data_IF_018566603722
#
_entry.id   IF_018566603722
#
_cell.length_a   1.000
_cell.length_b   1.000
_cell.length_c   1.000
_cell.angle_alpha   90.00
_cell.angle_beta   90.00
_cell.angle_gamma   90.00
#
_symmetry.space_group_name_H-M   'P 1'
#
loop_
_entity.id
_entity.type
_entity.pdbx_description
1 polymer ?
#
# COMPACT_ATOMS: atom_id res chain seq x y z
N UNK A 1 24.84 15.37 -0.20
CA UNK A 1 24.06 14.86 1.19
C UNK A 1 24.68 15.09 2.18
N UNK A 2 24.79 16.24 2.95
CA UNK A 2 25.50 17.10 4.25
C UNK A 2 24.58 17.49 5.04
N UNK A 3 23.48 17.54 4.55
CA UNK A 3 21.91 18.03 6.07
C UNK A 3 22.72 16.92 7.12
N UNK A 4 23.24 16.97 7.82
CA UNK A 4 23.45 16.16 9.29
C UNK A 4 21.70 15.52 9.38
N UNK A 5 21.49 14.60 9.40
CA UNK A 5 20.48 14.53 10.39
C UNK A 5 20.71 14.66 11.48
N UNK A 6 19.50 15.20 11.92
CA UNK A 6 20.15 15.34 13.63
C UNK A 6 19.97 14.10 14.43
N UNK A 7 20.75 13.94 15.05
CA UNK A 7 21.51 12.55 15.45
C UNK A 7 20.61 12.00 16.72
N UNK A 8 19.37 12.87 17.38
CA UNK A 8 18.74 12.70 18.18
C UNK A 8 17.19 11.45 17.32
N UNK A 9 17.79 10.50 17.75
CA UNK A 9 16.76 9.34 17.12
C UNK A 9 16.36 8.49 18.66
N UNK A 10 15.22 8.70 19.18
CA UNK A 10 14.54 7.92 19.98
C UNK A 10 14.48 6.71 19.80
N UNK A 11 14.85 5.87 20.77
CA UNK A 11 14.18 4.61 21.27
C UNK A 11 13.32 4.52 21.62
N UNK A 12 12.11 4.37 21.04
CA UNK A 12 10.73 3.79 21.19
C UNK A 12 9.88 2.13 21.57
N UNK A 13 11.07 1.70 20.88
CA UNK A 13 10.50 0.14 20.72
C UNK A 13 12.02 -0.48 21.78
N UNK A 14 11.38 -1.53 22.44
CA UNK A 14 12.30 -2.18 22.99
C UNK A 14 13.35 -3.12 22.36
N UNK A 15 13.36 -2.76 21.01
CA UNK A 15 14.13 -3.75 20.11
C UNK A 15 15.92 -3.53 20.47
N UNK A 16 17.16 -4.59 19.60
CA UNK A 16 18.49 -4.11 19.95
C UNK A 16 18.53 -3.38 18.67
N UNK A 17 19.61 -2.62 18.92
CA UNK A 17 20.43 -1.61 17.96
C UNK A 17 20.69 -2.09 16.52
N UNK A 18 21.13 -3.82 16.86
CA UNK A 18 21.77 -4.79 15.53
C UNK A 18 20.51 -5.30 15.16
N UNK A 19 18.94 -5.34 15.77
CA UNK A 19 17.72 -6.18 15.13
C UNK A 19 17.20 -6.06 14.01
N UNK A 20 17.88 -6.83 13.32
CA UNK A 20 17.10 -7.03 11.59
C UNK A 20 15.42 -6.18 11.80
N UNK A 21 15.34 -4.82 10.78
CA UNK A 21 14.12 -4.51 11.02
C UNK A 21 12.74 -5.31 10.15
N UNK A 22 13.55 -6.29 9.32
CA UNK A 22 12.63 -7.43 8.37
C UNK A 22 12.37 -8.41 9.68
N UNK A 23 12.78 -8.44 11.23
CA UNK A 23 12.00 -9.52 11.80
C UNK A 23 11.05 -9.10 12.34
N UNK A 24 11.06 -7.13 12.70
CA UNK A 24 9.94 -6.33 12.92
C UNK A 24 8.93 -5.47 12.13
N UNK A 25 8.37 -6.23 11.31
CA UNK A 25 7.48 -5.55 10.28
C UNK A 25 7.96 -4.14 9.58
N UNK A 26 9.55 -4.09 9.49
CA UNK A 26 10.36 -2.73 9.11
C UNK A 26 10.25 -1.79 9.65
N UNK A 27 9.74 -1.74 10.88
CA UNK A 27 10.02 -0.86 12.62
C UNK A 27 11.75 -0.93 12.83
N UNK A 28 12.07 1.01 12.14
CA UNK A 28 13.52 1.45 12.63
C UNK A 28 13.01 2.16 13.33
N UNK A 29 14.24 2.87 14.71
CA UNK A 29 14.01 3.45 15.44
C UNK A 29 15.18 4.22 15.80
N UNK A 30 16.40 3.87 15.21
CA UNK A 30 17.63 4.36 15.44
C UNK A 30 18.20 3.99 13.90
N UNK A 31 18.99 4.93 13.74
CA UNK A 31 20.43 4.80 12.13
C UNK A 31 20.75 3.32 11.69
N UNK A 32 21.30 2.30 12.86
CA UNK A 32 21.63 1.25 12.77
C UNK A 32 20.91 0.21 11.92
N UNK A 33 19.72 0.13 12.51
CA UNK A 33 18.51 -0.34 12.16
C UNK A 33 18.40 0.13 10.57
N UNK A 34 17.78 1.21 10.25
CA UNK A 34 17.76 1.89 9.02
C UNK A 34 18.79 1.82 8.06
N UNK A 35 20.15 1.12 8.38
CA UNK A 35 21.19 0.96 7.57
C UNK A 35 21.47 -0.24 7.38
N UNK A 36 20.88 -0.85 7.84
CA UNK A 36 20.33 -2.70 8.15
C UNK A 36 19.47 -2.72 6.82
N UNK A 37 18.44 -2.40 7.07
CA UNK A 37 17.41 -2.28 6.23
C UNK A 37 17.84 -1.98 4.73
N UNK A 38 18.50 -1.27 4.76
CA UNK A 38 19.17 -0.68 3.39
C UNK A 38 19.64 -1.89 2.98
N UNK A 39 20.81 -2.05 3.76
CA UNK A 39 21.67 -3.07 3.11
C UNK A 39 20.89 -4.77 2.81
N UNK A 40 20.13 -5.17 3.55
CA UNK A 40 19.52 -6.16 3.44
C UNK A 40 18.27 -5.92 2.35
N UNK A 41 17.76 -5.01 1.70
CA UNK A 41 16.88 -4.80 0.99
C UNK A 41 17.18 -4.55 -0.39
N UNK A 42 16.28 -5.94 -1.22
CA UNK A 42 17.14 -5.72 -2.98
C UNK A 42 16.22 -5.19 -3.51
N UNK A 43 14.86 -4.46 -3.00
CA UNK A 43 14.31 -3.29 -3.67
C UNK A 43 14.95 -1.98 -3.15
N UNK A 44 15.37 -1.50 -2.17
CA UNK A 44 16.37 -0.50 -2.09
C UNK A 44 17.71 -0.40 -2.58
N UNK A 45 17.97 -1.68 -3.24
CA UNK A 45 19.47 -1.69 -3.71
C UNK A 45 18.87 -1.69 -5.40
N UNK A 46 17.76 -2.14 -5.70
CA UNK A 46 17.24 -1.61 -6.94
C UNK A 46 17.05 -0.23 -7.59
N UNK A 47 16.62 0.35 -6.24
CA UNK A 47 16.12 1.97 -6.19
C UNK A 47 17.98 3.21 -6.19
N UNK A 48 18.19 2.23 -5.55
CA UNK A 48 19.63 2.97 -5.48
C UNK A 48 20.72 3.01 -6.54
N UNK A 49 20.38 2.14 -7.45
CA UNK A 49 21.21 1.67 -8.40
C UNK A 49 20.27 2.61 -10.05
N UNK A 50 19.25 2.92 -9.42
CA UNK A 50 18.85 3.96 -10.43
C UNK A 50 18.86 5.61 -9.97
N UNK A 51 19.29 5.85 -8.62
CA UNK A 51 18.84 7.30 -8.21
C UNK A 51 20.36 7.80 -8.96
N UNK A 52 19.56 8.89 -9.64
CA UNK A 52 19.79 10.23 -9.62
C UNK A 52 20.32 11.13 -8.91
N UNK A 53 20.29 12.46 -9.25
CA UNK A 53 20.95 13.58 -7.97
C UNK A 53 19.90 14.20 -7.34
N UNK A 54 18.65 13.78 -7.06
CA UNK A 54 17.30 14.51 -6.88
C UNK A 54 16.53 13.67 -5.80
N UNK A 55 16.89 12.01 -5.29
CA UNK A 55 15.94 11.06 -4.50
C UNK A 55 16.23 11.56 -3.39
N UNK A 56 14.71 11.04 -2.82
CA UNK A 56 14.23 11.76 -1.38
C UNK A 56 14.51 10.20 -0.46
N UNK A 57 15.16 10.52 0.58
CA UNK A 57 14.59 9.31 1.39
C UNK A 57 13.20 10.06 2.70
N UNK A 58 12.19 8.87 2.38
CA UNK A 58 11.11 9.51 3.22
C UNK A 58 10.93 8.35 4.03
N UNK A 59 10.90 9.12 5.48
CA UNK A 59 10.68 8.07 6.66
C UNK A 59 9.20 8.42 7.20
N UNK A 60 8.78 7.57 7.67
CA UNK A 60 7.22 7.04 7.72
C UNK A 60 7.12 6.85 9.11
N UNK A 61 6.30 7.58 10.46
CA UNK A 61 5.86 7.53 11.06
C UNK A 61 5.10 5.88 11.65
N UNK A 62 5.63 4.81 11.93
CA UNK A 62 5.04 3.68 11.91
C UNK A 62 3.50 3.46 12.71
N UNK A 63 2.79 2.82 12.52
CA UNK A 63 1.73 2.97 13.10
C UNK A 63 0.88 2.06 13.26
N UNK A 64 0.90 1.30 14.08
CA UNK A 64 0.46 -0.21 14.95
C UNK A 64 -1.10 -0.23 14.16
N UNK A 65 -1.32 -1.90 13.91
CA UNK A 65 -2.77 -2.13 13.89
C UNK A 65 -3.60 -1.94 12.50
N UNK A 66 -2.49 -1.95 11.30
CA UNK A 66 -3.48 -1.54 10.04
C UNK A 66 -3.79 -2.95 9.69
N UNK A 67 -4.72 -3.62 10.50
CA UNK A 67 -5.21 -4.98 9.77
C UNK A 67 -6.09 -4.42 8.48
N UNK A 68 -6.69 -5.08 7.69
CA UNK A 68 -7.17 -4.83 6.33
C UNK A 68 -6.54 -3.92 5.22
N UNK A 69 -5.54 -4.10 5.03
CA UNK A 69 -4.72 -3.49 3.62
C UNK A 69 -5.39 -4.41 2.14
N UNK A 70 -6.00 -3.38 1.10
CA UNK A 70 -6.34 -3.86 -0.12
C UNK A 70 -5.60 -2.64 -0.73
N UNK A 71 -5.53 -3.23 -1.99
CA UNK A 71 -5.08 -3.07 -3.50
C UNK A 71 -5.91 -2.43 -4.20
N UNK A 72 -6.18 -1.18 -4.54
CA UNK A 72 -6.68 -0.13 -5.46
C UNK A 72 -6.68 -0.02 -6.94
N UNK A 73 -7.36 -0.59 -8.12
CA UNK A 73 -6.65 -0.32 -9.21
C UNK A 73 -7.59 0.32 -10.24
N UNK A 74 -6.49 1.40 -10.03
CA UNK A 74 -7.58 2.96 -10.96
C UNK A 74 -7.30 2.94 -12.43
N UNK A 75 -7.76 2.87 -13.63
CA UNK A 75 -7.85 2.87 -14.80
C UNK A 75 -8.69 3.97 -15.38
N UNK A 76 -8.36 4.65 -16.38
CA UNK A 76 -9.33 5.44 -16.89
C UNK A 76 -10.14 6.33 -16.23
N UNK A 77 -9.48 7.03 -14.64
CA UNK A 77 -10.12 7.65 -13.89
C UNK A 77 -11.00 6.98 -13.00
N UNK A 78 -11.40 5.44 -12.99
CA UNK A 78 -12.25 5.09 -12.39
C UNK A 78 -11.49 3.62 -11.50
N UNK A 79 -12.52 3.46 -10.71
CA UNK A 79 -12.03 2.22 -9.42
C UNK A 79 -12.49 1.20 -10.26
N UNK A 80 -11.28 0.28 -10.75
CA UNK A 80 -12.28 -0.65 -11.33
C UNK A 80 -12.67 -1.94 -10.77
N UNK A 81 -11.04 -2.43 -9.85
CA UNK A 81 -10.99 -3.42 -9.24
C UNK A 81 -10.46 -3.46 -7.39
N UNK A 82 -10.94 -4.04 -6.52
CA UNK A 82 -10.34 -4.35 -5.53
C UNK A 82 -9.76 -5.42 -4.72
N UNK A 83 -8.68 -5.64 -3.84
CA UNK A 83 -8.63 -6.77 -3.61
C UNK A 83 -8.01 -7.11 -2.43
N UNK A 84 -8.33 -7.35 -1.39
CA UNK A 84 -7.22 -8.03 0.21
C UNK A 84 -6.02 -8.30 -0.13
N UNK A 85 -5.11 -7.41 0.46
CA UNK A 85 -3.60 -7.80 0.74
C UNK A 85 -3.52 -9.07 1.24
N UNK A 86 -3.27 -10.05 1.64
CA UNK A 86 -2.56 -11.39 2.10
C UNK A 86 -3.78 -12.00 2.49
N UNK A 87 -3.54 -13.58 3.40
CA UNK A 87 -4.41 -14.53 3.75
C UNK A 87 -5.74 -13.77 4.57
N UNK A 88 -5.77 -12.91 4.86
CA UNK A 88 -6.82 -12.56 5.93
C UNK A 88 -8.40 -13.13 5.59
N UNK A 89 -9.05 -13.95 6.59
CA UNK A 89 -10.09 -14.48 6.04
C UNK A 89 -11.35 -13.69 6.91
N UNK A 90 -11.74 -12.55 6.05
CA UNK A 90 -12.91 -12.35 6.65
C UNK A 90 -14.16 -13.37 6.92
N UNK A 91 -14.87 -12.99 8.00
CA UNK A 91 -16.41 -13.45 8.06
C UNK A 91 -17.51 -12.87 6.52
N UNK A 92 -18.31 -14.05 6.76
CA UNK A 92 -19.56 -13.51 5.78
C UNK A 92 -20.43 -12.29 5.72
N UNK A 93 -20.28 -12.18 7.18
CA UNK A 93 -21.60 -11.11 7.37
C UNK A 93 -20.37 -9.99 7.19
N UNK A 94 -19.40 -9.62 7.59
CA UNK A 94 -18.43 -8.80 7.24
C UNK A 94 -18.28 -8.39 5.71
N UNK A 95 -18.38 -9.47 4.68
CA UNK A 95 -18.13 -9.11 3.26
C UNK A 95 -19.07 -8.31 2.67
N UNK A 96 -20.65 -8.78 2.92
CA UNK A 96 -21.40 -7.55 2.38
C UNK A 96 -21.41 -6.36 2.98
N UNK A 97 -20.92 -6.00 4.38
CA UNK A 97 -21.01 -4.66 4.79
C UNK A 97 -19.62 -3.97 4.20
N UNK A 98 -18.40 -4.38 3.45
CA UNK A 98 -17.03 -4.22 3.26
C UNK A 98 -17.79 -3.82 1.63
N UNK A 99 -18.51 -4.79 0.57
CA UNK A 99 -18.71 -4.43 -0.56
C UNK A 99 -19.47 -3.42 -0.36
N UNK A 100 -20.74 -3.06 0.12
CA UNK A 100 -21.45 -1.86 0.74
C UNK A 100 -20.83 -0.45 0.34
N UNK A 101 -19.65 -0.72 1.98
CA UNK A 101 -18.53 0.72 1.53
C UNK A 101 -17.81 0.68 0.86
N UNK A 102 -17.63 -0.15 0.40
CA UNK A 102 -16.24 -0.26 -1.53
C UNK A 102 -16.82 0.59 -2.37
N UNK A 103 -18.36 -0.09 -2.98
CA UNK A 103 -19.02 0.40 -3.58
C UNK A 103 -19.66 2.14 -3.13
N UNK A 104 -19.86 2.82 -2.27
CA UNK A 104 -20.04 4.07 -1.76
C UNK A 104 -19.49 4.79 -2.42
N UNK A 105 -20.11 6.14 -2.39
CA UNK A 105 -19.68 7.29 -3.00
C UNK A 105 -18.42 7.79 -2.22
N UNK A 106 -18.88 7.66 -0.92
CA UNK A 106 -17.60 8.07 -0.49
C UNK A 106 -16.15 7.60 -0.14
N UNK A 107 -16.30 6.02 -0.08
CA UNK A 107 -14.51 5.08 -0.22
C UNK A 107 -14.46 5.71 -1.79
N UNK A 108 -15.25 5.73 -2.70
CA UNK A 108 -14.76 5.96 -4.49
C UNK A 108 -14.32 7.64 -4.58
N UNK A 109 -14.87 8.62 -3.90
CA UNK A 109 -14.65 9.82 -3.47
C UNK A 109 -12.86 9.69 -3.05
N UNK A 110 -12.72 9.29 -1.76
CA UNK A 110 -11.43 9.34 -1.39
C UNK A 110 -10.56 8.74 -2.13
N UNK A 111 -10.72 7.92 -2.66
CA UNK A 111 -9.84 6.97 -3.63
C UNK A 111 -9.47 7.62 -5.45
N UNK A 112 -10.71 7.79 -5.66
CA UNK A 112 -10.25 8.94 -7.02
C UNK A 112 -9.94 10.40 -6.86
N UNK A 113 -9.79 11.08 -5.44
CA UNK A 113 -9.18 12.28 -5.07
C UNK A 113 -7.43 12.20 -5.41
N UNK A 114 -6.71 10.61 -5.87
CA UNK A 114 -5.45 10.98 -6.13
C UNK A 114 -5.47 11.29 -8.14
N UNK A 115 -4.24 12.29 -8.42
CA UNK A 115 -4.46 12.59 -8.93
C UNK A 115 -4.08 12.09 -10.53
N UNK A 116 -4.09 10.39 -10.17
CA UNK A 116 -3.56 9.65 -11.44
C UNK A 116 -4.94 8.64 -12.12
N UNK A 117 -4.71 9.33 -13.41
CA UNK A 117 -6.26 8.49 -14.25
C UNK A 117 -5.66 6.89 -14.29
N UNK A 118 -4.26 6.39 -14.24
CA UNK A 118 -4.25 4.71 -13.86
C UNK A 118 -3.15 4.63 -12.56
N UNK A 119 -3.44 4.04 -11.91
CA UNK A 119 -2.64 3.58 -10.64
C UNK A 119 -3.27 2.37 -9.90
N UNK A 120 -2.05 2.03 -9.26
CA UNK A 120 -2.39 0.59 -8.10
C UNK A 120 -2.85 1.77 -6.71
N UNK A 121 -3.13 1.64 -6.25
CA UNK A 121 -3.57 2.50 -4.80
C UNK A 121 -3.88 1.34 -4.02
N UNK A 122 -2.31 1.20 -2.78
CA UNK A 122 -2.73 0.46 -1.44
C UNK A 122 -3.09 1.40 -0.47
N UNK A 123 -4.11 0.83 0.04
CA UNK A 123 -4.90 1.63 1.23
C UNK A 123 -5.34 0.73 2.05
N UNK A 124 -5.25 1.26 3.68
CA UNK A 124 -6.07 0.52 4.11
C UNK A 124 -7.59 1.03 4.81
N UNK A 125 -8.08 0.47 5.53
CA UNK A 125 -9.41 0.98 6.27
C UNK A 125 -9.73 0.43 7.55
N UNK A 126 -9.82 1.57 8.42
CA UNK A 126 -10.29 1.35 9.68
C UNK A 126 -11.74 0.88 9.80
N UNK A 127 -12.06 -0.13 9.98
CA UNK A 127 -13.51 -0.69 10.00
C UNK A 127 -14.77 -0.01 11.46
N UNK A 128 -13.20 0.34 12.55
CA UNK A 128 -14.22 0.87 13.87
C UNK A 128 -15.01 2.53 13.56
N UNK A 129 -14.40 2.96 12.28
CA UNK A 129 -14.98 4.60 11.92
C UNK A 129 -14.83 4.82 10.29
N UNK A 130 -14.75 3.55 9.53
CA UNK A 130 -14.87 3.83 8.35
C UNK A 130 -13.17 4.58 7.47
N UNK A 131 -12.53 5.04 8.01
CA UNK A 131 -11.37 6.02 7.63
C UNK A 131 -10.58 5.12 6.87
N UNK A 132 -10.49 5.67 5.40
CA UNK A 132 -9.27 5.23 4.49
C UNK A 132 -7.77 6.30 4.61
N UNK A 133 -7.18 4.96 4.71
CA UNK A 133 -6.10 5.16 4.54
C UNK A 133 -4.81 5.21 3.38
N UNK A 134 -4.36 5.64 2.67
CA UNK A 134 -3.28 5.76 1.58
C UNK A 134 -2.10 5.62 2.42
N UNK A 135 -1.54 4.26 1.61
CA UNK A 135 -0.31 3.61 2.19
C UNK A 135 0.41 3.78 0.92
N UNK A 136 0.41 3.39 -0.19
CA UNK A 136 1.37 3.84 -1.63
C UNK A 136 0.40 3.94 -2.52
N UNK A 137 1.11 4.80 -3.84
CA UNK A 137 0.64 4.64 -5.14
C UNK A 137 1.50 3.70 -6.07
N UNK A 138 1.36 3.26 -6.53
CA UNK A 138 2.09 2.42 -7.38
C UNK A 138 1.66 2.76 -9.09
N UNK A 139 2.97 2.51 -10.31
CA UNK A 139 2.60 2.15 -11.31
C UNK A 139 1.23 1.33 -11.44
N UNK A 140 0.66 1.47 -12.66
CA UNK A 140 -0.51 1.09 -13.34
C UNK A 140 -0.37 0.16 -14.31
N UNK A 141 0.95 -1.44 -13.85
CA UNK A 141 1.58 -1.91 -14.96
C UNK A 141 1.94 -3.39 -13.97
N UNK A 142 2.75 -4.16 -14.46
CA UNK A 142 2.94 -5.39 -14.76
C UNK A 142 3.55 -5.63 -13.62
N UNK A 143 5.03 -4.46 -13.38
CA UNK A 143 5.58 -4.35 -12.71
C UNK A 143 4.94 -4.01 -10.40
N UNK A 144 4.16 -3.85 -10.37
CA UNK A 144 3.06 -4.10 -9.33
C UNK A 144 2.38 -5.35 -9.19
N UNK A 145 2.54 -5.51 -8.01
CA UNK A 145 2.04 -7.16 -8.30
C UNK A 145 0.45 -6.98 -8.51
N UNK A 146 0.19 -8.10 -8.63
CA UNK A 146 -1.56 -7.81 -9.20
C UNK A 146 -2.87 -8.38 -7.86
N UNK A 147 -2.03 -8.76 -7.07
CA UNK A 147 -2.45 -9.35 -5.53
C UNK A 147 -3.25 -10.75 -5.73
N UNK A 148 -4.66 -10.77 -5.50
CA UNK A 148 -5.67 -11.99 -6.39
C UNK A 148 -6.42 -11.57 -7.48
N UNK A 149 -5.68 -10.59 -8.47
CA UNK A 149 -5.60 -10.26 -9.72
C UNK A 149 -4.63 -10.87 -10.37
N UNK A 150 -5.14 -10.93 -12.22
CA UNK A 150 -4.05 -11.33 -13.17
C UNK A 150 -4.06 -10.39 -14.17
N UNK A 151 -2.81 -9.56 -14.25
CA UNK A 151 -2.97 -8.91 -15.48
C UNK A 151 -2.98 -9.06 -16.80
N UNK A 152 -3.04 -9.99 -17.17
CA UNK A 152 -3.25 -11.18 -18.18
C UNK A 152 -4.66 -11.55 -18.37
N UNK A 153 -5.08 -12.12 -17.12
CA UNK A 153 -6.24 -12.90 -17.40
C UNK A 153 -7.64 -11.96 -17.19
N UNK A 154 -7.61 -10.70 -16.07
CA UNK A 154 -8.20 -10.05 -15.34
C UNK A 154 -7.84 -8.55 -16.21
N UNK A 155 -7.74 -8.46 -17.49
CA UNK A 155 -6.83 -7.59 -18.41
C UNK A 155 -8.32 -6.60 -18.59
N UNK A 156 -9.93 -7.45 -18.77
CA UNK A 156 -10.70 -6.73 -19.55
C UNK A 156 -11.39 -5.72 -18.04
N UNK A 157 -11.44 -6.77 -16.80
CA UNK A 157 -11.87 -5.90 -15.47
C UNK A 157 -10.78 -4.75 -14.92
N UNK A 158 -9.62 -5.13 -15.01
CA UNK A 158 -8.54 -4.02 -14.73
C UNK A 158 -8.50 -2.76 -15.86
N UNK A 159 -8.62 -2.71 -17.12
CA UNK A 159 -8.18 -2.01 -18.14
C UNK A 159 -9.80 -1.33 -18.55
N UNK A 160 -11.08 -1.92 -18.70
CA UNK A 160 -12.14 -1.81 -19.57
C UNK A 160 -13.36 -1.28 -18.49
N UNK A 161 -12.89 -1.61 -17.11
CA UNK A 161 -14.38 -1.15 -16.42
C UNK A 161 -15.13 -3.02 -16.67
N UNK A 162 -14.95 -4.08 -16.80
CA UNK A 162 -16.24 -4.85 -17.34
C UNK A 162 -16.65 -5.06 -15.81
N UNK A 163 -17.64 -5.14 -15.36
CA UNK A 163 -18.51 -4.66 -14.42
C UNK A 163 -19.71 -5.50 -14.67
N UNK A 164 -20.34 -6.00 -13.59
CA UNK A 164 -22.10 -6.47 -13.04
C UNK A 164 -22.83 -5.57 -12.34
N UNK A 165 -23.13 -4.60 -13.21
CA UNK A 165 -24.48 -3.55 -12.81
C UNK A 165 -23.57 -1.99 -12.11
N UNK A 166 -22.52 -1.51 -12.43
CA UNK A 166 -21.63 -0.67 -11.98
C UNK A 166 -21.16 -0.78 -10.91
N UNK A 167 -20.99 -2.21 -10.49
CA UNK A 167 -20.04 -2.27 -8.84
C UNK A 167 -18.65 -2.19 -9.21
N UNK A 168 -17.87 -2.21 -8.22
CA UNK A 168 -16.08 -2.44 -8.58
C UNK A 168 -16.48 -3.79 -8.16
N UNK A 169 -15.22 -4.31 -8.85
CA UNK A 169 -15.38 -5.86 -8.69
C UNK A 169 -14.15 -6.09 -7.27
N UNK A 170 -14.52 -6.77 -6.73
CA UNK A 170 -14.33 -6.97 -5.29
C UNK A 170 -13.38 -8.35 -5.48
N UNK A 171 -12.41 -8.26 -4.57
CA UNK A 171 -11.92 -10.34 -4.50
C UNK A 171 -11.17 -9.72 -3.18
N UNK A 172 -12.01 -10.90 -2.40
CA UNK A 172 -11.42 -10.80 -0.47
C UNK A 172 -10.60 -12.28 -0.83
#
# INVERSE_FOLDING_TARGET
LSKEINNEWIRIWNLSEDEDPYLNFMKIQNVNQLKLLFKNSDRLRQDINKISSNEKLILRKWISDISNEYRCFICNGKLNAISTYGSQQNSLENEKQMKDFINSKSFQDIILTIPYSHGVVDCAIDWSNYNVIIIEINPFSKRSSAAKFSWIIDRDILYYYFNNYGCVNIRF
#
